data_IF_517120262159
#
_entry.id   IF_517120262159
#
_cell.length_a   1.000
_cell.length_b   1.000
_cell.length_c   1.000
_cell.angle_alpha   90.00
_cell.angle_beta   90.00
_cell.angle_gamma   90.00
#
_symmetry.space_group_name_H-M   'P 1'
#
loop_
_entity.id
_entity.type
_entity.pdbx_description
1 polymer ?
#
# COMPACT_ATOMS: atom_id res chain seq x y z
N UNK A 1 -13.16 1.08 -31.37
CA UNK A 1 -12.86 1.19 -29.54
C UNK A 1 -11.73 0.61 -29.18
N UNK A 2 -10.49 0.97 -28.89
CA UNK A 2 -9.43 0.68 -28.33
C UNK A 2 -9.23 0.02 -26.85
N UNK A 3 -8.41 -0.89 -26.94
CA UNK A 3 -8.33 -1.64 -25.55
C UNK A 3 -8.09 -1.12 -24.92
N UNK A 4 -8.44 -0.45 -23.68
CA UNK A 4 -7.55 -0.20 -22.07
C UNK A 4 -7.09 -1.70 -21.45
N UNK A 5 -6.19 -1.52 -20.95
CA UNK A 5 -4.93 -2.61 -20.52
C UNK A 5 -5.70 -2.54 -19.03
N UNK A 6 -5.81 -3.93 -18.41
CA UNK A 6 -5.80 -3.80 -16.71
C UNK A 6 -4.49 -4.47 -16.22
N UNK A 7 -4.49 -4.02 -14.99
CA UNK A 7 -3.30 -4.34 -14.32
C UNK A 7 -3.53 -4.79 -13.14
N UNK A 8 -3.43 -5.63 -11.94
CA UNK A 8 -3.94 -5.79 -10.89
C UNK A 8 -2.66 -6.66 -10.12
N UNK A 9 -2.48 -5.63 -9.12
CA UNK A 9 -1.09 -6.07 -8.07
C UNK A 9 -2.13 -6.51 -6.68
N UNK A 10 -1.52 -7.54 -6.16
CA UNK A 10 -1.26 -8.52 -5.38
C UNK A 10 -0.38 -8.27 -4.55
N UNK A 11 0.16 -7.43 -3.21
CA UNK A 11 1.08 -7.41 -2.25
C UNK A 11 0.13 -8.33 -0.90
N UNK A 12 0.95 -9.62 -0.96
CA UNK A 12 0.75 -11.14 0.05
C UNK A 12 0.96 -10.34 1.10
N UNK A 13 0.40 -10.94 2.34
CA UNK A 13 0.81 -10.10 3.20
C UNK A 13 0.94 -8.88 3.70
N UNK A 14 -0.04 -7.81 2.82
CA UNK A 14 0.34 -6.40 3.39
C UNK A 14 -0.21 -5.95 4.58
N UNK A 15 -1.59 -6.47 4.75
CA UNK A 15 -2.62 -6.41 5.79
C UNK A 15 -1.98 -6.12 7.05
N UNK A 16 -1.42 -5.63 8.07
CA UNK A 16 -0.90 -6.04 9.63
C UNK A 16 -1.25 -5.14 10.63
N UNK A 17 -0.93 -5.49 11.62
CA UNK A 17 -1.48 -4.41 13.11
C UNK A 17 -0.04 -3.61 13.31
N UNK A 18 -0.81 -2.37 13.65
CA UNK A 18 0.02 -1.29 14.71
C UNK A 18 1.04 -1.85 15.56
N UNK A 19 2.12 -1.30 15.53
CA UNK A 19 3.26 -1.51 16.57
C UNK A 19 3.83 -0.10 17.14
N UNK A 20 4.59 -0.20 18.28
CA UNK A 20 4.77 0.61 19.38
C UNK A 20 6.09 1.41 18.67
N UNK A 21 7.10 0.90 17.84
CA UNK A 21 7.98 1.34 17.60
C UNK A 21 7.81 2.30 16.69
N UNK A 22 6.51 2.46 15.42
CA UNK A 22 6.22 3.10 14.36
C UNK A 22 5.05 3.76 15.41
N UNK A 23 5.07 4.43 16.32
CA UNK A 23 3.97 5.54 16.89
C UNK A 23 2.97 4.70 16.85
N UNK A 24 1.95 3.58 16.90
CA UNK A 24 1.25 2.71 17.06
C UNK A 24 0.42 2.92 15.40
N UNK A 25 1.42 2.78 14.43
CA UNK A 25 1.15 2.47 13.03
C UNK A 25 1.46 0.83 12.65
N UNK A 26 0.72 0.77 11.51
CA UNK A 26 1.08 -0.41 10.89
C UNK A 26 2.42 -0.22 10.03
N UNK A 27 3.23 -0.99 9.36
CA UNK A 27 4.43 -0.97 8.38
C UNK A 27 3.76 -0.27 7.57
N UNK A 28 2.86 -0.44 6.61
CA UNK A 28 2.02 0.59 5.33
C UNK A 28 1.83 1.96 5.72
N UNK A 29 1.29 2.29 6.77
CA UNK A 29 1.05 3.58 7.30
C UNK A 29 2.41 4.04 7.66
N UNK A 30 3.43 3.45 7.82
CA UNK A 30 4.61 4.10 8.13
C UNK A 30 5.73 4.60 7.29
N UNK A 31 5.33 3.64 6.24
CA UNK A 31 6.32 3.30 4.77
C UNK A 31 6.26 4.91 4.36
N UNK A 32 7.03 5.41 3.68
CA UNK A 32 6.92 6.20 2.77
C UNK A 32 7.19 5.84 1.24
N UNK A 33 5.79 5.74 1.09
CA UNK A 33 5.13 5.55 -0.28
C UNK A 33 4.53 6.36 -1.29
N UNK A 34 4.91 7.30 -1.79
CA UNK A 34 4.81 8.46 -2.09
C UNK A 34 3.95 8.27 -3.67
N UNK A 35 4.08 7.05 -4.69
CA UNK A 35 3.70 6.54 -5.64
C UNK A 35 2.10 6.12 -5.25
N UNK A 36 2.22 5.51 -4.13
CA UNK A 36 0.88 4.53 -4.19
C UNK A 36 -0.17 5.12 -2.94
N UNK A 37 0.60 6.67 -2.60
CA UNK A 37 -0.29 7.62 -1.92
C UNK A 37 -1.33 8.46 -3.27
N UNK A 38 -0.47 8.63 -3.90
CA UNK A 38 -1.13 8.70 -5.29
C UNK A 38 -1.91 8.54 -6.59
N UNK A 39 -2.10 6.92 -5.84
CA UNK A 39 -2.94 6.19 -6.73
C UNK A 39 -4.08 5.96 -5.58
N UNK A 40 -4.20 5.82 -4.56
CA UNK A 40 -5.16 6.07 -3.31
C UNK A 40 -6.84 7.09 -4.23
#
# INVERSE_FOLDING_TARGET
MQRIPRLLLIFDGMGDRPIFELGDKTPLQAANLPVMDQLA
#
